data_IF_715979680759
#
_entry.id   IF_715979680759
#
_cell.length_a   1.000
_cell.length_b   1.000
_cell.length_c   1.000
_cell.angle_alpha   90.00
_cell.angle_beta   90.00
_cell.angle_gamma   90.00
#
_symmetry.space_group_name_H-M   'P 1'
#
loop_
_entity.id
_entity.type
_entity.pdbx_description
1 polymer ?
#
# COMPACT_ATOMS: atom_id res chain seq x y z
N UNK A 1 -14.19 -12.12 0.52
CA UNK A 1 -13.84 -10.84 -0.29
C UNK A 1 -14.28 -11.26 -2.13
N UNK A 2 -15.64 -11.17 -2.41
CA UNK A 2 -15.74 -11.07 -3.86
C UNK A 2 -15.00 -9.62 -4.57
N UNK A 3 -15.29 -8.73 -4.08
CA UNK A 3 -14.52 -7.59 -4.46
C UNK A 3 -13.16 -7.89 -4.78
N UNK A 4 -12.66 -8.10 -4.02
CA UNK A 4 -10.99 -8.60 -4.16
C UNK A 4 -10.66 -9.16 -4.99
N UNK A 5 -11.48 -11.02 -5.68
CA UNK A 5 -10.96 -11.75 -6.31
C UNK A 5 -11.56 -10.62 -7.59
N UNK A 6 -12.26 -10.09 -7.65
CA UNK A 6 -12.66 -9.26 -9.21
C UNK A 6 -11.42 -8.42 -9.75
N UNK A 7 -11.08 -7.87 -8.41
CA UNK A 7 -9.82 -6.76 -8.77
C UNK A 7 -8.16 -7.54 -9.31
N UNK A 8 -8.21 -9.02 -8.44
CA UNK A 8 -7.34 -9.68 -8.63
C UNK A 8 -6.95 -10.09 -10.10
N UNK A 9 -8.37 -10.30 -11.37
CA UNK A 9 -8.48 -10.60 -12.11
C UNK A 9 -8.35 -9.70 -12.74
N UNK A 10 -8.55 -8.65 -13.01
CA UNK A 10 -8.29 -7.01 -13.40
C UNK A 10 -6.86 -6.86 -13.27
N UNK A 11 -6.21 -7.02 -12.09
CA UNK A 11 -5.05 -6.52 -11.68
C UNK A 11 -3.52 -7.37 -12.43
N UNK A 12 -4.25 -8.92 -12.77
CA UNK A 12 -3.17 -9.77 -13.90
C UNK A 12 -3.44 -9.51 -14.76
N UNK A 13 -4.58 -9.03 -15.40
CA UNK A 13 -4.47 -8.21 -17.00
C UNK A 13 -3.40 -7.03 -17.15
N UNK A 14 -3.80 -6.07 -15.75
CA UNK A 14 -2.84 -4.87 -16.37
C UNK A 14 -2.27 -4.40 -15.29
N UNK A 15 -1.91 -5.32 -14.09
CA UNK A 15 -0.64 -4.40 -13.04
C UNK A 15 0.57 -5.36 -13.50
N UNK A 16 1.45 -4.57 -13.56
CA UNK A 16 2.97 -5.31 -13.91
C UNK A 16 3.83 -5.29 -11.98
N UNK A 17 3.21 -4.14 -11.63
CA UNK A 17 4.03 -3.76 -10.08
C UNK A 17 3.14 -3.96 -9.21
N UNK A 18 3.54 -4.64 -8.09
CA UNK A 18 2.13 -4.70 -6.67
C UNK A 18 2.96 -3.83 -5.76
N UNK A 19 2.56 -2.66 -5.28
CA UNK A 19 3.14 -1.85 -4.68
C UNK A 19 2.69 -1.32 -2.94
N UNK A 20 3.32 -2.47 -2.06
CA UNK A 20 2.79 -2.15 -0.65
C UNK A 20 2.57 -1.10 -0.12
N UNK A 21 2.05 -0.14 -0.01
CA UNK A 21 1.81 1.55 0.14
C UNK A 21 1.89 1.27 2.46
N UNK A 22 2.78 1.37 3.33
CA UNK A 22 2.33 1.93 4.57
C UNK A 22 2.98 3.86 4.66
N UNK A 23 1.09 3.99 5.22
CA UNK A 23 1.59 5.09 5.29
C UNK A 23 2.39 5.67 6.63
N UNK A 24 1.73 4.90 7.79
CA UNK A 24 2.09 5.19 9.06
C UNK A 24 1.59 6.47 9.95
N UNK A 25 2.29 7.30 10.35
CA UNK A 25 1.75 8.22 11.47
C UNK A 25 1.98 9.76 10.61
N UNK A 26 0.89 10.32 11.52
CA UNK A 26 0.86 11.59 11.16
C UNK A 26 1.17 12.03 9.75
N UNK A 27 2.17 12.97 9.45
CA UNK A 27 2.38 13.64 7.96
C UNK A 27 2.73 12.43 6.68
N UNK A 28 2.84 11.42 7.17
CA UNK A 28 3.17 9.70 6.21
C UNK A 28 1.97 9.75 5.82
N UNK A 29 0.88 9.89 6.37
CA UNK A 29 -0.14 9.57 5.72
C UNK A 29 -0.46 10.35 4.27
N UNK A 30 -0.44 12.14 4.56
CA UNK A 30 -0.31 12.82 3.28
C UNK A 30 0.50 12.35 2.03
N UNK A 31 1.67 12.24 3.02
CA UNK A 31 2.78 12.07 1.75
C UNK A 31 2.51 10.73 0.82
N UNK A 32 1.78 9.57 1.66
CA UNK A 32 1.64 8.62 1.12
C UNK A 32 0.50 8.62 -0.12
N UNK A 33 -0.31 9.69 0.41
CA UNK A 33 -1.66 9.68 -0.73
C UNK A 33 -0.76 10.57 -1.75
N UNK A 34 -0.25 11.80 -1.99
CA UNK A 34 0.53 12.50 -2.86
C UNK A 34 1.74 10.98 -3.48
N UNK A 35 1.57 10.54 -3.00
CA UNK A 35 2.95 9.36 -3.70
C UNK A 35 1.69 8.22 -4.61
N UNK A 36 0.89 8.26 -3.84
CA UNK A 36 -0.37 7.39 -4.54
C UNK A 36 -0.63 7.76 -6.47
N UNK A 37 -1.20 9.16 -5.96
CA UNK A 37 -1.54 10.04 -7.12
C UNK A 37 -0.32 10.15 -7.96
N UNK A 38 1.15 10.32 -8.01
CA UNK A 38 1.82 10.22 -9.19
C UNK A 38 2.15 8.64 -9.72
N UNK A 39 1.91 7.60 -8.98
CA UNK A 39 2.07 6.45 -9.68
C UNK A 39 0.75 6.51 -10.35
N UNK A 40 -0.54 6.74 -10.11
CA UNK A 40 -1.63 7.04 -10.48
C UNK A 40 -1.10 7.44 -12.32
N UNK A 41 -0.34 9.12 -11.93
CA UNK A 41 -0.16 9.69 -13.31
C UNK A 41 0.37 9.25 -14.18
N UNK A 42 1.24 8.05 -13.63
CA UNK A 42 2.38 7.25 -14.06
C UNK A 42 1.99 5.90 -14.91
N UNK A 43 0.72 5.76 -14.41
CA UNK A 43 -0.39 4.28 -14.88
C UNK A 43 -0.99 4.90 -15.98
N UNK A 44 -1.61 5.75 -15.75
CA UNK A 44 -2.55 6.97 -16.64
C UNK A 44 -1.93 7.33 -18.04
N UNK A 45 0.10 7.55 -18.20
CA UNK A 45 0.58 7.80 -19.17
C UNK A 45 1.94 6.92 -19.55
N UNK A 46 1.61 5.92 -19.18
CA UNK A 46 2.41 4.61 -19.68
C UNK A 46 1.55 3.63 -19.64
N UNK A 47 2.58 2.52 -19.97
CA UNK A 47 2.00 1.17 -20.45
C UNK A 47 2.20 0.28 -18.83
N UNK A 48 2.78 1.14 -17.74
CA UNK A 48 2.73 0.51 -16.38
C UNK A 48 1.63 0.41 -15.88
N UNK A 49 1.44 -0.50 -15.24
CA UNK A 49 0.38 -0.94 -13.80
C UNK A 49 0.52 -0.95 -12.90
N UNK A 50 0.35 -0.82 -11.82
CA UNK A 50 0.82 -0.23 -10.05
C UNK A 50 -0.35 -0.94 -9.47
N UNK A 51 -0.28 -2.07 -8.58
CA UNK A 51 -1.35 -2.35 -7.68
C UNK A 51 -1.07 -1.82 -6.22
N UNK A 52 -1.66 -0.90 -5.67
CA UNK A 52 -1.25 -0.42 -5.03
C UNK A 52 -1.97 -1.00 -3.19
N UNK A 53 -1.77 -1.61 -2.63
CA UNK A 53 -1.97 -2.24 -1.35
C UNK A 53 -1.76 -1.17 -0.08
N UNK A 54 -2.53 -0.93 0.20
CA UNK A 54 -2.59 -0.04 1.31
C UNK A 54 -2.24 -0.79 2.53
N UNK A 55 -1.84 -0.69 3.26
CA UNK A 55 -1.48 -1.45 4.51
C UNK A 55 -1.36 -0.03 5.93
N UNK A 56 -1.87 -0.31 6.78
CA UNK A 56 -1.94 0.49 8.25
C UNK A 56 -0.77 0.11 8.94
N UNK A 57 -0.33 0.78 9.60
CA UNK A 57 0.68 0.67 10.17
C UNK A 57 0.76 1.91 11.20
N UNK A 58 1.96 1.39 12.03
CA UNK A 58 2.78 2.51 12.90
C UNK A 58 1.57 3.20 14.22
N UNK A 59 2.20 4.03 15.13
CA UNK A 59 2.53 4.01 16.20
C UNK A 59 0.44 4.43 16.48
N UNK A 60 0.15 5.24 15.28
CA UNK A 60 -1.30 5.26 15.80
C UNK A 60 -2.15 3.78 15.24
N UNK A 61 -1.59 3.37 14.61
CA UNK A 61 -2.70 2.11 14.74
C UNK A 61 -2.32 1.00 15.34
N UNK A 62 -0.97 1.32 16.37
CA UNK A 62 -1.05 0.47 17.49
C UNK A 62 -1.72 0.58 18.72
N UNK A 63 -1.82 1.89 18.84
CA UNK A 63 -2.98 2.23 19.49
C UNK A 63 -4.39 2.30 19.66
N UNK A 64 -5.12 2.35 18.19
CA UNK A 64 -5.99 2.07 17.80
C UNK A 64 -6.41 0.27 18.18
N UNK A 65 -5.56 -0.49 17.50
CA UNK A 65 -5.80 -1.98 17.13
C UNK A 65 -4.73 -2.82 18.01
N UNK A 66 -3.87 -2.20 18.93
CA UNK A 66 -2.84 -2.98 19.58
C UNK A 66 -2.37 -3.87 19.07
N UNK A 67 -1.89 -3.76 17.58
CA UNK A 67 -0.92 -3.96 16.25
C UNK A 67 -0.61 -3.58 15.94
N UNK A 68 0.79 -3.20 15.90
CA UNK A 68 1.40 -2.40 14.56
C UNK A 68 1.33 -2.33 13.19
N UNK A 69 0.53 -3.53 12.70
CA UNK A 69 0.23 -3.89 11.40
C UNK A 69 -0.72 -5.42 11.74
N UNK A 70 -1.52 -5.28 10.61
CA UNK A 70 -2.14 -6.76 10.69
C UNK A 70 -1.33 -7.79 10.30
N UNK A 71 -1.59 -8.91 10.90
CA UNK A 71 -1.19 -10.23 10.73
C UNK A 71 -0.91 -10.53 8.91
N UNK A 72 0.14 -11.22 8.54
CA UNK A 72 0.22 -11.20 7.27
C UNK A 72 0.82 -9.87 6.51
N UNK A 73 0.72 -8.78 7.13
CA UNK A 73 1.69 -7.64 6.27
C UNK A 73 3.06 -8.11 5.99
N UNK A 74 3.85 -8.45 6.66
CA UNK A 74 4.52 -9.08 6.44
C UNK A 74 5.22 -9.45 5.37
N UNK A 75 4.43 -10.80 5.66
CA UNK A 75 4.36 -11.85 4.43
C UNK A 75 3.94 -11.22 3.26
N UNK A 76 2.95 -10.46 3.19
CA UNK A 76 2.62 -9.90 1.66
C UNK A 76 3.75 -8.76 1.38
N UNK A 77 4.33 -8.35 2.07
CA UNK A 77 5.38 -7.30 1.96
C UNK A 77 6.75 -8.17 0.97
N UNK A 78 7.04 -9.09 1.94
CA UNK A 78 8.43 -10.20 1.45
C UNK A 78 7.85 -11.03 0.31
N UNK A 79 6.85 -11.36 -0.08
CA UNK A 79 6.32 -12.52 -0.75
C UNK A 79 5.84 -11.63 -2.17
N UNK A 80 5.06 -10.81 -2.19
CA UNK A 80 4.02 -10.66 -3.05
C UNK A 80 4.06 -9.33 -3.53
N UNK A 81 4.75 -7.96 -2.82
CA UNK A 81 5.23 -6.88 -3.04
C UNK A 81 6.31 -6.71 -4.06
N UNK A 82 6.05 -5.82 -4.64
CA UNK A 82 7.60 -5.68 -5.79
C UNK A 82 8.73 -4.67 -5.30
N UNK A 83 7.73 -3.77 -4.44
CA UNK A 83 8.10 -2.55 -3.89
C UNK A 83 7.19 -2.23 -2.72
N UNK A 84 7.99 -2.00 -2.13
CA UNK A 84 7.76 -0.70 -0.49
C UNK A 84 7.71 0.34 -0.38
N UNK A 85 6.55 1.40 -0.92
CA UNK A 85 6.53 2.86 -0.19
C UNK A 85 6.12 2.52 1.28
N UNK A 86 6.97 3.56 2.17
CA UNK A 86 6.91 3.66 3.17
C UNK A 86 6.94 5.10 3.99
N UNK A 87 5.73 5.71 4.16
CA UNK A 87 5.84 6.96 5.12
C UNK A 87 6.53 7.20 6.22
N UNK A 88 6.20 8.28 6.98
CA UNK A 88 6.59 8.92 8.28
C UNK A 88 6.07 7.57 9.35
N UNK A 89 7.33 7.12 10.20
CA UNK A 89 6.23 6.03 10.77
C UNK A 89 6.78 6.75 12.23
N UNK A 90 6.12 6.80 13.65
CA UNK A 90 6.10 7.38 14.87
C UNK A 90 5.82 8.48 15.26
N UNK A 91 5.06 8.12 17.12
CA UNK A 91 4.19 8.32 17.17
C UNK A 91 4.87 9.08 18.77
N UNK A 92 4.64 10.67 19.00
CA UNK A 92 5.28 11.15 20.13
C UNK A 92 4.43 10.84 21.57
#
# INVERSE_FOLDING_TARGET
MGLLHVLLASRSAMSDHVIAVLPGDGTGKEVAVEAQRILDTIQEHTNHGFEQTVIPCGGQHYLATGEEWAEGSFEFCRDDADAIFMGAIGYP
#
